data_IF_526112472667
#
_entry.id   IF_526112472667
#
_cell.length_a   1.000
_cell.length_b   1.000
_cell.length_c   1.000
_cell.angle_alpha   90.00
_cell.angle_beta   90.00
_cell.angle_gamma   90.00
#
_symmetry.space_group_name_H-M   'P 1'
#
loop_
_entity.id
_entity.type
_entity.pdbx_description
1 polymer ?
#
# COMPACT_ATOMS: atom_id res chain seq x y z
N UNK A 1 -55.40 -5.01 -3.13
CA UNK A 1 -54.49 -3.93 -4.34
C UNK A 1 -54.49 -2.87 -4.81
N UNK A 2 -55.36 -2.95 -5.54
CA UNK A 2 -56.46 -1.44 -6.47
C UNK A 2 -56.13 0.11 -4.99
N UNK A 3 -56.64 -0.07 -4.03
CA UNK A 3 -56.84 0.95 -3.09
C UNK A 3 -55.90 0.92 -2.59
N UNK A 4 -54.57 0.73 -2.64
CA UNK A 4 -53.12 0.99 -2.25
C UNK A 4 -52.08 1.79 -3.16
N UNK A 5 -52.32 1.22 -4.33
CA UNK A 5 -52.04 2.20 -5.55
C UNK A 5 -52.35 3.35 -6.17
N UNK A 6 -53.67 3.61 -5.55
CA UNK A 6 -54.63 5.06 -6.15
C UNK A 6 -53.75 6.01 -5.09
N UNK A 7 -53.95 5.51 -3.80
CA UNK A 7 -52.97 6.31 -2.38
C UNK A 7 -51.38 6.99 -2.89
N UNK A 8 -50.85 6.27 -3.55
CA UNK A 8 -49.48 6.38 -3.95
C UNK A 8 -49.62 7.32 -4.60
N UNK A 9 -50.09 6.68 -5.48
CA UNK A 9 -50.34 7.98 -6.88
C UNK A 9 -51.15 9.66 -6.76
N UNK A 10 -51.47 9.88 -5.33
CA UNK A 10 -52.41 10.69 -5.15
C UNK A 10 -51.03 11.37 -4.68
N UNK A 11 -50.09 10.78 -3.07
CA UNK A 11 -48.81 11.48 -2.85
C UNK A 11 -48.06 11.86 -3.96
N UNK A 12 -47.51 11.00 -4.70
CA UNK A 12 -46.99 11.56 -5.69
C UNK A 12 -47.34 12.45 -6.77
N UNK A 13 -48.49 13.05 -7.00
CA UNK A 13 -49.60 13.97 -7.38
C UNK A 13 -49.14 15.53 -6.88
N UNK A 14 -49.59 15.07 -5.39
CA UNK A 14 -49.06 16.15 -4.26
C UNK A 14 -47.69 16.63 -3.84
N UNK A 15 -46.62 15.80 -4.07
CA UNK A 15 -45.43 16.21 -4.10
C UNK A 15 -45.08 16.58 -5.54
N UNK A 16 -45.49 16.79 -6.38
CA UNK A 16 -45.12 17.16 -7.96
C UNK A 16 -45.58 18.71 -7.85
N UNK A 17 -46.51 18.85 -7.13
CA UNK A 17 -47.27 20.19 -7.23
C UNK A 17 -46.71 21.36 -5.54
N UNK A 18 -45.94 21.01 -4.78
CA UNK A 18 -45.40 21.30 -3.95
C UNK A 18 -43.94 21.50 -3.81
N UNK A 19 -43.11 21.25 -4.74
CA UNK A 19 -41.71 21.36 -5.80
C UNK A 19 -42.26 22.65 -7.02
N UNK A 20 -42.70 23.88 -6.77
CA UNK A 20 -42.41 24.34 -7.83
C UNK A 20 -40.90 24.63 -8.22
N UNK A 21 -41.02 24.87 -9.66
CA UNK A 21 -39.89 25.10 -10.36
C UNK A 21 -38.74 25.87 -10.36
N UNK A 22 -38.28 26.03 -9.29
CA UNK A 22 -37.59 27.12 -8.83
C UNK A 22 -36.19 26.82 -8.90
N UNK A 23 -35.61 25.98 -10.02
CA UNK A 23 -34.33 25.99 -10.83
C UNK A 23 -34.09 26.62 -11.65
N UNK A 24 -33.50 28.18 -12.29
CA UNK A 24 -33.65 28.39 -13.43
C UNK A 24 -32.70 27.56 -14.29
N UNK A 25 -32.92 27.10 -15.66
CA UNK A 25 -32.34 26.56 -16.37
C UNK A 25 -31.23 27.42 -17.13
N UNK A 26 -29.99 27.97 -17.04
CA UNK A 26 -29.35 27.95 -17.54
C UNK A 26 -27.89 27.49 -16.59
N UNK A 27 -26.56 26.89 -17.20
CA UNK A 27 -25.28 26.14 -17.16
C UNK A 27 -25.80 25.26 -15.80
N UNK A 28 -25.02 23.92 -16.19
CA UNK A 28 -23.59 23.42 -16.49
C UNK A 28 -23.37 22.23 -17.15
N UNK A 29 -23.37 22.04 -18.36
CA UNK A 29 -23.44 21.07 -19.57
C UNK A 29 -22.08 19.77 -18.20
N UNK A 30 -21.35 19.74 -17.35
CA UNK A 30 -20.26 19.07 -17.10
C UNK A 30 -19.84 18.71 -15.29
N UNK A 31 -20.47 18.87 -14.94
CA UNK A 31 -20.83 18.39 -13.63
C UNK A 31 -21.31 17.19 -13.37
N UNK A 32 -20.37 16.36 -13.03
CA UNK A 32 -20.66 15.14 -12.66
C UNK A 32 -21.75 14.90 -11.60
N UNK A 33 -22.86 13.68 -11.56
CA UNK A 33 -24.02 13.59 -11.13
C UNK A 33 -23.42 13.96 -9.39
N UNK A 34 -24.18 14.67 -8.37
CA UNK A 34 -24.08 14.79 -6.99
C UNK A 34 -23.93 13.78 -6.65
N UNK A 35 -23.38 13.23 -5.43
CA UNK A 35 -23.53 11.79 -4.90
C UNK A 35 -24.42 11.93 -3.93
N UNK A 36 -25.13 12.98 -3.24
CA UNK A 36 -26.79 12.34 -3.09
C UNK A 36 -27.42 12.02 -3.68
N UNK A 37 -27.73 12.09 -5.04
CA UNK A 37 -28.38 11.57 -5.91
C UNK A 37 -28.13 9.92 -6.15
N UNK A 38 -27.10 9.21 -6.41
CA UNK A 38 -27.23 8.07 -6.24
C UNK A 38 -27.44 7.51 -5.14
N UNK A 39 -27.18 7.94 -3.38
CA UNK A 39 -27.47 7.55 -2.46
C UNK A 39 -29.28 7.39 -2.41
N UNK A 40 -30.12 8.39 -3.03
CA UNK A 40 -31.56 8.70 -3.56
C UNK A 40 -32.00 7.79 -3.96
N UNK A 41 -31.78 7.48 -5.15
CA UNK A 41 -32.04 6.45 -6.05
C UNK A 41 -31.80 5.12 -5.58
N UNK A 42 -30.83 4.55 -4.80
CA UNK A 42 -30.82 3.71 -4.36
C UNK A 42 -31.43 3.47 -2.92
N UNK A 43 -31.62 4.51 -2.14
CA UNK A 43 -32.77 4.30 -1.20
C UNK A 43 -34.26 4.06 -1.94
N UNK A 44 -34.80 4.88 -3.17
CA UNK A 44 -35.81 4.48 -3.59
C UNK A 44 -36.32 3.68 -4.48
N UNK A 45 -35.06 2.95 -5.16
CA UNK A 45 -35.26 1.26 -5.58
C UNK A 45 -35.22 0.50 -4.31
N UNK A 46 -34.80 0.55 -3.00
CA UNK A 46 -35.01 -0.30 -2.12
C UNK A 46 -36.46 -0.21 -1.13
N UNK A 47 -36.78 1.00 -1.27
CA UNK A 47 -38.36 1.08 -1.16
C UNK A 47 -39.79 1.02 -1.79
N UNK A 48 -39.45 1.04 -3.25
CA UNK A 48 -40.09 0.46 -4.38
C UNK A 48 -39.96 -1.20 -4.43
N UNK A 49 -38.89 -2.02 -4.36
CA UNK A 49 -39.01 -3.58 -3.82
C UNK A 49 -39.89 -3.36 -2.88
N UNK A 50 -40.26 -2.85 -1.25
CA UNK A 50 -40.77 -2.85 -0.66
C UNK A 50 -41.84 -3.31 -0.86
N UNK A 51 -42.94 -2.14 -1.85
CA UNK A 51 -44.28 -1.71 -2.25
C UNK A 51 -44.90 -2.62 -2.91
N UNK A 52 -43.65 -3.54 -3.55
CA UNK A 52 -44.59 -4.77 -4.38
C UNK A 52 -44.17 -5.75 -3.79
N UNK A 53 -43.28 -6.13 -2.99
CA UNK A 53 -42.41 -7.69 -2.53
C UNK A 53 -43.87 -8.26 -1.67
N UNK A 54 -43.86 -9.43 -2.70
CA UNK A 54 -44.16 -10.74 -1.78
C UNK A 54 -43.33 -11.31 -1.22
N UNK A 55 -43.23 -11.25 0.16
CA UNK A 55 -42.35 -11.37 1.14
C UNK A 55 -41.45 -13.22 1.15
N UNK A 56 -40.62 -12.91 -0.31
CA UNK A 56 -39.96 -14.17 -0.65
C UNK A 56 -38.81 -14.48 0.06
N UNK A 57 -38.70 -16.05 1.13
CA UNK A 57 -38.09 -15.73 1.43
C UNK A 57 -36.57 -16.49 1.55
N UNK A 58 -35.65 -15.29 2.22
CA UNK A 58 -34.31 -15.24 1.56
C UNK A 58 -33.48 -14.85 2.81
N UNK A 59 -32.11 -14.80 3.08
CA UNK A 59 -31.28 -14.27 4.06
C UNK A 59 -30.23 -13.00 3.11
N UNK A 60 -30.66 -12.50 4.38
CA UNK A 60 -30.23 -10.35 3.83
C UNK A 60 -29.52 -9.73 4.53
N UNK A 61 -28.79 -9.27 4.48
CA UNK A 61 -28.13 -8.29 5.33
C UNK A 61 -28.59 -7.30 5.41
N UNK A 62 -29.29 -7.14 6.91
CA UNK A 62 -29.43 -5.77 6.82
C UNK A 62 -28.93 -5.09 7.56
N UNK A 63 -27.38 -4.50 7.96
CA UNK A 63 -26.46 -4.42 7.87
C UNK A 63 -25.28 -4.85 7.60
N UNK A 64 -24.28 -4.01 7.74
CA UNK A 64 -22.47 -5.09 7.25
C UNK A 64 -22.04 -5.76 8.15
N UNK A 65 -22.37 -5.57 9.58
CA UNK A 65 -22.20 -6.74 10.26
C UNK A 65 -23.42 -7.53 10.78
N UNK A 66 -24.87 -7.67 10.37
CA UNK A 66 -26.13 -8.32 10.74
C UNK A 66 -26.49 -8.93 9.42
N UNK A 67 -26.60 -10.18 9.55
CA UNK A 67 -27.50 -11.24 8.77
C UNK A 67 -28.90 -11.62 9.48
N UNK A 68 -30.03 -11.56 8.83
CA UNK A 68 -31.17 -12.36 9.35
C UNK A 68 -31.67 -12.81 8.11
N UNK A 69 -32.71 -13.73 8.24
CA UNK A 69 -33.83 -14.43 7.44
C UNK A 69 -35.17 -13.67 7.26
N UNK A 70 -35.51 -13.39 6.36
CA UNK A 70 -36.49 -12.83 5.98
C UNK A 70 -37.64 -13.87 5.82
N UNK A 71 -38.70 -13.98 6.64
CA UNK A 71 -39.81 -15.04 6.32
C UNK A 71 -41.02 -14.46 5.44
N UNK A 72 -42.12 -15.66 5.32
CA UNK A 72 -42.76 -15.45 4.33
C UNK A 72 -44.25 -14.02 5.13
N UNK A 73 -44.05 -14.05 6.12
CA UNK A 73 -44.70 -13.05 7.13
C UNK A 73 -44.18 -11.16 7.35
N UNK A 74 -43.04 -11.33 6.29
CA UNK A 74 -42.11 -10.25 6.33
C UNK A 74 -41.50 -10.22 7.69
N UNK A 75 -41.49 -11.09 8.43
CA UNK A 75 -40.86 -11.06 10.04
C UNK A 75 -39.22 -11.60 9.90
N UNK A 76 -38.22 -10.62 10.93
CA UNK A 76 -37.34 -11.35 10.88
C UNK A 76 -36.73 -12.41 11.35
N UNK A 77 -36.03 -13.25 10.95
CA UNK A 77 -35.69 -14.74 12.05
C UNK A 77 -34.18 -14.91 11.68
N UNK A 78 -33.50 -15.65 12.87
CA UNK A 78 -32.36 -16.31 12.36
C UNK A 78 -31.23 -14.92 12.40
N UNK A 79 -31.18 -14.19 13.39
CA UNK A 79 -30.01 -12.88 13.36
C UNK A 79 -29.01 -13.24 14.09
N UNK A 80 -27.73 -12.87 13.23
CA UNK A 80 -26.77 -13.42 13.24
C UNK A 80 -25.71 -12.41 12.99
N UNK A 81 -24.91 -11.91 13.70
CA UNK A 81 -23.62 -11.03 14.41
C UNK A 81 -22.64 -11.00 13.41
N UNK A 82 -22.37 -10.97 12.31
CA UNK A 82 -21.36 -11.68 11.73
C UNK A 82 -19.86 -11.01 12.31
N UNK A 83 -18.74 -11.65 12.66
CA UNK A 83 -17.30 -11.46 12.89
C UNK A 83 -16.81 -10.45 12.34
N UNK A 84 -16.84 -10.38 11.04
CA UNK A 84 -16.40 -9.72 9.93
C UNK A 84 -17.44 -8.69 9.24
N UNK A 85 -17.57 -9.29 7.91
CA UNK A 85 -19.03 -8.72 7.77
C UNK A 85 -19.54 -9.73 6.67
N UNK A 86 -21.37 -9.01 6.65
CA UNK A 86 -22.30 -9.51 5.82
C UNK A 86 -22.27 -9.14 4.20
N UNK A 87 -22.01 -10.22 3.57
CA UNK A 87 -22.09 -10.43 1.83
C UNK A 87 -23.40 -9.84 1.45
N UNK A 88 -23.94 -9.00 0.62
CA UNK A 88 -24.55 -8.50 0.66
C UNK A 88 -25.34 -9.07 -0.97
N UNK A 89 -24.77 -9.80 -1.49
CA UNK A 89 -25.21 -10.45 -2.53
C UNK A 89 -25.15 -12.24 -2.00
N UNK A 90 -24.91 -12.59 -0.88
CA UNK A 90 -25.13 -13.75 -0.74
C UNK A 90 -25.69 -14.01 0.75
N UNK A 91 -26.02 -12.68 1.28
CA UNK A 91 -26.83 -12.93 2.56
C UNK A 91 -26.11 -13.43 3.70
N UNK A 92 -25.08 -13.95 3.56
CA UNK A 92 -24.07 -14.30 4.69
C UNK A 92 -23.12 -14.05 5.05
N UNK A 93 -22.37 -14.04 6.19
CA UNK A 93 -21.25 -13.52 7.01
C UNK A 93 -20.30 -14.30 6.26
N UNK A 94 -19.16 -13.39 5.43
CA UNK A 94 -18.49 -13.84 4.84
C UNK A 94 -16.89 -13.23 6.20
N UNK A 95 -15.86 -13.82 5.86
CA UNK A 95 -14.34 -13.80 6.25
C UNK A 95 -13.97 -13.17 5.16
N UNK A 96 -13.46 -11.36 5.57
CA UNK A 96 -12.56 -11.60 4.85
C UNK A 96 -11.78 -11.84 3.56
N UNK A 97 -11.37 -12.12 2.50
CA UNK A 97 -10.40 -12.77 1.92
C UNK A 97 -9.42 -12.11 2.06
N UNK A 98 -8.29 -12.34 3.27
CA UNK A 98 -6.90 -12.19 3.34
C UNK A 98 -5.78 -13.19 2.59
N UNK A 99 -5.60 -11.62 1.74
CA UNK A 99 -3.86 -12.70 0.97
C UNK A 99 -2.95 -12.39 1.71
N UNK A 100 -2.28 -13.74 2.13
CA UNK A 100 -0.99 -14.10 2.42
C UNK A 100 -0.06 -13.36 2.37
N UNK A 101 0.70 -12.74 3.37
CA UNK A 101 2.14 -11.71 3.39
C UNK A 101 2.51 -11.11 4.34
N UNK A 102 3.65 -10.21 4.08
CA UNK A 102 4.42 -9.81 5.35
C UNK A 102 3.20 -8.50 5.32
N UNK A 103 2.88 -7.51 6.21
CA UNK A 103 2.34 -6.74 6.67
C UNK A 103 2.82 -5.73 7.64
N UNK A 104 2.64 -4.38 7.60
CA UNK A 104 3.30 -3.72 8.77
C UNK A 104 1.62 -3.53 9.63
N UNK A 105 2.11 -3.72 10.98
CA UNK A 105 0.94 -3.86 12.39
C UNK A 105 1.14 -3.03 12.49
N UNK A 106 2.41 -2.18 12.81
CA UNK A 106 2.58 -0.91 13.79
C UNK A 106 3.61 0.00 12.83
N UNK A 107 3.85 1.20 13.50
CA UNK A 107 5.01 1.83 12.66
C UNK A 107 6.47 1.11 12.63
N UNK A 108 7.07 0.29 13.66
CA UNK A 108 8.09 -0.65 14.13
C UNK A 108 7.49 -1.78 14.14
N UNK A 109 6.93 -2.60 13.57
CA UNK A 109 6.56 -4.15 13.43
C UNK A 109 5.89 -4.11 12.13
N UNK A 110 6.35 -5.66 11.96
CA UNK A 110 5.97 -6.23 10.82
C UNK A 110 5.41 -7.74 11.44
N UNK A 111 4.21 -8.19 10.61
CA UNK A 111 3.85 -9.52 10.94
C UNK A 111 3.50 -10.19 9.80
N UNK A 112 3.45 -11.90 9.30
CA UNK A 112 2.52 -12.50 8.58
C UNK A 112 1.77 -12.69 8.75
N UNK A 113 0.61 -12.32 8.03
CA UNK A 113 -0.50 -12.42 7.40
C UNK A 113 -0.92 -13.56 7.03
N UNK A 114 -1.63 -14.63 7.31
CA UNK A 114 -1.76 -15.93 7.03
C UNK A 114 -3.16 -15.99 6.16
N UNK A 115 -4.03 -16.74 5.80
CA UNK A 115 -4.88 -17.02 4.47
C UNK A 115 -6.76 -16.57 5.06
N UNK A 116 -6.14 -17.48 6.93
CA UNK A 116 -7.33 -16.99 7.88
C UNK A 116 -7.42 -15.38 8.85
N UNK A 117 -6.56 -14.56 8.23
CA UNK A 117 -6.46 -12.64 8.75
C UNK A 117 -5.50 -13.25 9.99
N UNK A 118 -5.34 -14.25 10.50
CA UNK A 118 -4.43 -14.20 11.69
C UNK A 118 -2.61 -13.81 11.76
N UNK A 119 -2.34 -13.22 12.40
CA UNK A 119 -0.94 -12.87 12.25
C UNK A 119 0.73 -13.78 12.87
N UNK A 120 1.47 -13.80 12.19
CA UNK A 120 1.96 -14.49 12.52
C UNK A 120 3.41 -14.07 12.32
N UNK A 121 4.82 -14.66 13.05
CA UNK A 121 6.13 -14.51 13.03
C UNK A 121 6.55 -12.59 13.10
N UNK A 122 6.06 -12.35 13.68
CA UNK A 122 6.16 -10.73 14.05
C UNK A 122 7.47 -10.17 14.49
N UNK A 123 8.23 -9.36 13.68
CA UNK A 123 9.08 -8.72 13.69
C UNK A 123 9.67 -7.18 14.23
N UNK A 124 10.34 -7.07 14.81
CA UNK A 124 10.94 -5.83 15.27
C UNK A 124 11.79 -5.05 14.14
N UNK A 125 11.79 -3.82 13.55
CA UNK A 125 11.95 -3.12 12.31
C UNK A 125 12.97 -1.70 13.05
N UNK A 126 13.88 -1.55 13.34
CA UNK A 126 14.66 -0.73 14.17
C UNK A 126 14.16 0.61 13.15
N UNK A 127 14.28 0.83 11.83
CA UNK A 127 14.05 2.03 11.25
C UNK A 127 12.66 2.37 10.94
N UNK A 128 11.53 1.24 10.95
CA UNK A 128 10.40 2.12 10.84
C UNK A 128 9.86 0.48 10.22
N UNK A 129 8.51 0.11 10.02
CA UNK A 129 7.93 -0.22 8.72
C UNK A 129 7.04 0.18 7.66
N UNK A 130 7.38 -0.15 6.48
CA UNK A 130 6.62 0.44 5.37
C UNK A 130 5.88 -0.56 4.69
N UNK A 131 5.13 -1.06 3.57
CA UNK A 131 4.36 -1.57 3.05
C UNK A 131 5.01 -3.20 2.99
N UNK A 132 4.85 -3.71 4.56
CA UNK A 132 5.09 -5.00 4.55
C UNK A 132 6.54 -5.07 4.76
N UNK A 133 7.65 -4.27 4.71
CA UNK A 133 9.29 -4.60 4.48
C UNK A 133 9.75 -3.35 5.75
N UNK A 134 10.84 -4.03 6.53
CA UNK A 134 11.32 -2.75 7.29
C UNK A 134 12.19 -1.44 6.83
N UNK A 135 12.21 -0.50 7.05
CA UNK A 135 13.13 -0.19 6.82
C UNK A 135 14.59 0.33 7.18
N UNK A 136 15.31 0.12 6.25
CA UNK A 136 16.94 0.36 6.85
C UNK A 136 17.40 1.62 6.69
N UNK A 137 18.55 1.78 7.72
CA UNK A 137 18.93 2.59 8.07
C UNK A 137 19.16 3.76 6.86
N UNK A 138 18.54 5.02 6.63
CA UNK A 138 19.20 5.78 5.81
C UNK A 138 20.47 6.12 6.10
N UNK A 139 21.45 6.08 5.18
CA UNK A 139 22.80 6.05 4.83
C UNK A 139 22.91 8.47 5.03
N UNK A 140 23.61 8.70 6.61
CA UNK A 140 23.47 9.68 5.59
C UNK A 140 24.60 10.16 5.32
N UNK A 141 24.79 10.23 3.75
CA UNK A 141 26.05 10.37 3.13
C UNK A 141 26.03 12.19 3.35
N UNK A 142 27.14 12.06 3.56
CA UNK A 142 28.09 13.81 3.75
C UNK A 142 28.73 13.83 2.15
N UNK A 143 28.14 15.03 1.61
CA UNK A 143 29.05 15.56 0.28
C UNK A 143 30.10 15.35 0.48
N UNK A 144 30.90 14.84 -0.34
CA UNK A 144 32.46 14.85 -0.02
C UNK A 144 32.77 14.17 -1.18
N UNK A 145 34.36 14.85 -1.27
CA UNK A 145 35.07 14.01 -2.54
C UNK A 145 35.89 12.73 -1.86
N UNK A 146 35.84 11.23 -2.31
CA UNK A 146 36.73 10.02 -1.45
C UNK A 146 37.40 9.65 -2.84
N UNK A 147 38.30 8.85 -2.67
CA UNK A 147 38.85 7.97 -3.27
C UNK A 147 38.69 6.85 -3.69
N UNK A 148 38.67 5.84 -5.06
CA UNK A 148 38.03 4.77 -5.08
C UNK A 148 39.51 3.81 -6.17
N UNK A 149 40.10 3.66 -5.84
CA UNK A 149 41.42 3.25 -6.79
C UNK A 149 41.85 4.70 -7.04
N UNK A 150 42.25 4.66 -8.32
CA UNK A 150 43.08 5.48 -8.71
C UNK A 150 41.88 7.16 -9.46
N UNK A 151 40.75 6.58 -9.28
CA UNK A 151 39.50 7.79 -8.93
C UNK A 151 38.89 8.39 -8.06
N UNK A 152 39.13 9.72 -8.31
CA UNK A 152 38.18 10.88 -7.10
C UNK A 152 37.28 10.55 -7.37
N UNK A 153 36.05 10.78 -6.71
CA UNK A 153 34.30 10.20 -6.93
C UNK A 153 33.86 11.41 -5.77
N UNK A 154 33.33 12.05 -6.23
CA UNK A 154 32.15 13.15 -5.76
C UNK A 154 31.27 12.66 -5.02
N UNK A 155 30.69 12.28 -4.22
CA UNK A 155 29.40 11.45 -3.75
C UNK A 155 28.49 12.19 -3.04
N UNK A 156 27.37 12.63 -3.94
CA UNK A 156 26.11 13.34 -3.44
C UNK A 156 24.98 13.18 -2.21
N UNK A 157 24.28 13.98 -1.83
CA UNK A 157 23.42 14.03 -0.90
C UNK A 157 22.65 12.45 -0.34
N UNK A 158 22.25 12.02 -1.85
CA UNK A 158 21.28 10.67 -1.94
C UNK A 158 22.38 9.68 -1.90
N UNK A 159 24.00 9.52 -1.49
CA UNK A 159 25.06 8.88 -2.04
C UNK A 159 25.09 8.03 -2.96
N UNK A 160 24.82 9.12 -4.23
CA UNK A 160 24.99 8.43 -5.44
C UNK A 160 26.47 9.25 -6.26
N UNK A 161 27.27 8.90 -7.33
CA UNK A 161 28.60 9.32 -7.80
C UNK A 161 28.09 10.73 -8.52
N UNK A 162 28.35 11.59 -8.41
CA UNK A 162 27.99 12.80 -8.86
C UNK A 162 28.66 13.02 -10.34
N UNK A 163 29.92 13.48 -9.75
CA UNK A 163 31.17 13.60 -10.22
C UNK A 163 32.49 12.63 -10.58
N UNK A 164 33.14 12.18 -11.51
CA UNK A 164 34.35 10.98 -11.53
C UNK A 164 35.52 11.51 -11.83
N UNK A 165 36.06 11.71 -11.42
CA UNK A 165 37.66 12.30 -12.00
C UNK A 165 38.85 10.71 -11.89
N UNK A 166 39.78 10.54 -12.96
CA UNK A 166 40.13 9.90 -13.22
C UNK A 166 41.55 10.39 -13.35
N UNK A 167 42.63 9.85 -11.91
CA UNK A 167 43.82 10.64 -11.49
C UNK A 167 44.98 9.52 -12.21
N UNK A 168 45.69 9.66 -13.43
CA UNK A 168 46.73 9.18 -13.82
C UNK A 168 47.54 8.84 -12.57
N UNK A 169 47.79 9.73 -12.11
CA UNK A 169 48.89 9.83 -10.25
C UNK A 169 48.44 9.04 -9.21
N UNK A 170 47.55 8.43 -9.44
CA UNK A 170 46.23 7.84 -8.05
C UNK A 170 45.75 8.85 -7.60
N UNK A 171 44.72 8.99 -6.21
CA UNK A 171 43.90 9.57 -5.43
C UNK A 171 44.46 9.68 -4.05
N UNK A 172 44.34 10.80 -3.36
CA UNK A 172 44.51 10.90 -2.19
C UNK A 172 43.82 12.06 -1.76
N UNK A 173 43.14 11.35 -0.46
CA UNK A 173 41.87 12.60 0.35
C UNK A 173 40.79 12.97 -0.74
N UNK A 174 40.66 12.42 -1.62
CA UNK A 174 39.65 13.11 -2.59
C UNK A 174 39.99 13.76 -3.68
N UNK A 175 41.64 13.83 -3.84
CA UNK A 175 41.83 14.65 -4.88
C UNK A 175 42.81 14.10 -5.55
N UNK A 176 43.00 13.95 -6.71
CA UNK A 176 44.07 13.98 -7.73
C UNK A 176 45.61 14.38 -7.41
N UNK A 177 46.26 13.22 -7.03
CA UNK A 177 47.90 14.06 -7.50
C UNK A 177 48.49 14.03 -8.75
N UNK A 178 48.97 15.44 -8.38
CA UNK A 178 49.85 16.16 -9.65
C UNK A 178 48.54 16.54 -10.71
N UNK A 179 47.62 17.76 -10.66
CA UNK A 179 47.13 18.19 -11.16
C UNK A 179 46.03 17.51 -12.69
N UNK A 180 47.02 16.68 -13.06
CA UNK A 180 45.72 16.16 -14.29
C UNK A 180 44.87 15.72 -13.98
N UNK A 181 43.68 16.13 -14.00
CA UNK A 181 42.49 15.63 -13.90
C UNK A 181 41.71 15.90 -15.61
N UNK A 182 41.54 14.22 -15.83
CA UNK A 182 40.32 13.87 -16.97
C UNK A 182 39.57 13.61 -15.82
N UNK A 183 38.63 14.85 -16.59
CA UNK A 183 36.98 14.47 -16.39
C UNK A 183 36.30 13.44 -17.46
N UNK A 184 35.72 12.10 -16.57
CA UNK A 184 35.50 11.08 -17.51
C UNK A 184 33.76 11.99 -17.62
N UNK A 185 33.63 11.70 -19.02
CA UNK A 185 32.40 12.62 -18.50
C UNK A 185 31.16 11.22 -18.42
N UNK A 186 30.08 11.34 -17.80
CA UNK A 186 29.21 10.53 -17.70
C UNK A 186 28.93 9.09 -18.58
N UNK A 187 28.96 9.37 -19.90
CA UNK A 187 29.07 8.54 -21.11
C UNK A 187 30.28 7.51 -21.19
N UNK A 188 31.33 7.76 -21.11
CA UNK A 188 32.05 6.63 -21.08
C UNK A 188 33.01 5.85 -20.14
N UNK A 189 31.88 5.03 -19.91
CA UNK A 189 32.43 3.86 -19.74
C UNK A 189 32.65 2.64 -20.24
N UNK A 190 34.40 2.19 -20.37
CA UNK A 190 34.64 1.05 -21.25
C UNK A 190 34.35 -0.19 -20.79
N UNK A 191 33.33 -0.70 -20.03
CA UNK A 191 33.02 -1.75 -20.04
C UNK A 191 31.50 -1.87 -20.22
N UNK A 192 30.46 -2.03 -21.08
CA UNK A 192 29.43 -2.50 -21.74
C UNK A 192 29.27 -3.47 -20.90
N UNK A 193 28.48 -4.17 -20.04
CA UNK A 193 27.74 -4.75 -19.50
C UNK A 193 27.16 -4.65 -18.17
N UNK A 194 25.96 -4.44 -18.30
CA UNK A 194 25.08 -3.86 -17.16
C UNK A 194 25.41 -3.83 -15.99
N UNK A 195 24.69 -2.90 -14.72
CA UNK A 195 24.54 -2.26 -13.49
C UNK A 195 24.96 -3.70 -12.95
N UNK A 196 24.55 -4.58 -13.00
CA UNK A 196 24.57 -5.96 -12.22
C UNK A 196 25.80 -6.22 -11.17
N UNK A 197 26.62 -5.79 -11.42
CA UNK A 197 28.49 -5.46 -11.05
C UNK A 197 28.87 -5.14 -10.12
N UNK A 198 27.90 -3.82 -9.50
CA UNK A 198 28.44 -2.95 -8.68
C UNK A 198 27.70 -3.39 -7.23
N UNK A 199 26.62 -4.37 -7.65
CA UNK A 199 26.15 -4.84 -6.02
C UNK A 199 26.84 -5.79 -5.58
N UNK A 200 27.76 -6.55 -6.24
CA UNK A 200 28.63 -7.68 -5.91
C UNK A 200 29.80 -7.11 -5.14
N UNK A 201 30.46 -5.78 -5.06
CA UNK A 201 31.09 -5.20 -4.36
C UNK A 201 30.62 -4.39 -3.26
N UNK A 202 29.43 -4.26 -3.46
CA UNK A 202 28.28 -3.71 -1.94
C UNK A 202 28.38 -4.94 -0.75
N UNK A 203 27.82 -6.29 -1.52
CA UNK A 203 27.60 -7.77 -0.47
C UNK A 203 29.52 -7.95 0.15
N UNK A 204 30.34 -7.89 -0.60
CA UNK A 204 31.92 -8.36 0.27
C UNK A 204 31.73 -7.46 1.30
N UNK A 205 31.55 -6.08 1.32
CA UNK A 205 31.91 -5.72 2.29
C UNK A 205 30.83 -5.60 3.89
N UNK A 206 29.73 -6.41 3.70
CA UNK A 206 29.08 -6.99 4.12
C UNK A 206 29.47 -8.49 5.40
N UNK A 207 30.12 -8.80 4.95
CA UNK A 207 31.06 -10.11 5.89
C UNK A 207 31.11 -9.27 7.08
N UNK A 208 30.34 -9.41 8.16
CA UNK A 208 30.65 -8.76 9.63
C UNK A 208 31.44 -10.52 9.89
N UNK A 209 32.08 -9.76 10.58
CA UNK A 209 32.91 -11.61 11.17
C UNK A 209 32.26 -11.95 12.78
N UNK A 210 30.91 -11.09 13.28
CA UNK A 210 30.13 -11.59 14.42
C UNK A 210 29.23 -11.99 14.11
N UNK A 211 29.28 -12.94 13.33
CA UNK A 211 28.33 -14.16 13.63
C UNK A 211 28.96 -15.52 14.72
N UNK A 212 28.56 -15.78 15.72
CA UNK A 212 29.03 -16.62 16.64
C UNK A 212 28.83 -18.33 16.34
N UNK A 213 28.75 -18.42 15.08
CA UNK A 213 29.19 -20.11 14.60
C UNK A 213 30.15 -20.13 13.93
N UNK A 214 31.18 -19.43 13.96
CA UNK A 214 32.86 -19.47 13.82
C UNK A 214 34.21 -19.48 14.77
N UNK A 215 33.13 -20.03 15.79
CA UNK A 215 34.18 -20.00 17.27
C UNK A 215 34.85 -21.29 17.30
N UNK A 216 35.35 -21.98 16.54
CA UNK A 216 36.52 -23.06 16.18
C UNK A 216 37.21 -22.39 15.51
N UNK A 217 39.26 -23.14 15.55
CA UNK A 217 40.11 -23.07 14.55
C UNK A 217 40.53 -21.43 14.31
N UNK A 218 41.65 -21.11 13.95
CA UNK A 218 42.79 -21.58 14.72
C UNK A 218 43.74 -20.52 15.22
N UNK A 219 44.86 -21.07 16.15
CA UNK A 219 45.79 -19.89 16.74
C UNK A 219 46.70 -20.27 15.49
N UNK A 220 47.43 -19.12 15.21
CA UNK A 220 49.26 -18.95 15.21
C UNK A 220 49.23 -17.72 14.72
N UNK A 221 50.77 -17.46 15.30
CA UNK A 221 50.91 -15.97 15.98
C UNK A 221 52.01 -15.54 14.57
N UNK A 222 52.76 -14.21 15.05
CA UNK A 222 53.65 -13.64 14.62
C UNK A 222 53.75 -13.20 13.12
N UNK A 223 54.44 -12.00 13.06
CA UNK A 223 56.23 -11.11 13.73
C UNK A 223 55.84 -9.71 13.75
N UNK A 224 56.84 -9.21 14.27
CA UNK A 224 57.32 -7.76 13.73
C UNK A 224 57.74 -8.00 12.97
N UNK A 225 57.93 -6.71 11.87
CA UNK A 225 58.57 -5.55 12.00
C UNK A 225 57.98 -4.76 11.33
#
# INVERSE_FOLDING_TARGET
MKRKILAILLIFLFLATIFPAAYPARMYLTRRPSPYLKNFLTMWNSFIKALDASCTPERLCISKKISAYLREDCSWDNITVCKNYCNIDTGRCEDPKCKSGWICIDKYHKAYRKKDCTYSRRRFCKYGCKNGRCMRKKKRCKKRWKCIGRYAVKVGKDCKYEEINYCIWGCKKGKCLWGSKLAVSKSFWPWGKKEEKLDSLYEEENYSPYSEENRKGYWIDSWNE
#
